data_IF_883587891441
#
_entry.id   IF_883587891441
#
_cell.length_a   1.000
_cell.length_b   1.000
_cell.length_c   1.000
_cell.angle_alpha   90.00
_cell.angle_beta   90.00
_cell.angle_gamma   90.00
#
_symmetry.space_group_name_H-M   'P 1'
#
loop_
_entity.id
_entity.type
_entity.pdbx_description
1 polymer ?
#
# COMPACT_ATOMS: atom_id res chain seq x y z
N UNK A 1 -51.64 -22.08 19.03
CA UNK A 1 -51.44 -23.04 18.23
C UNK A 1 -51.50 -21.75 17.06
N UNK A 2 -50.77 -21.13 16.41
CA UNK A 2 -49.53 -21.40 15.73
C UNK A 2 -49.03 -19.57 16.00
N UNK A 3 -48.02 -19.04 16.31
CA UNK A 3 -46.21 -19.05 15.88
C UNK A 3 -46.15 -17.80 15.33
N UNK A 4 -46.88 -16.74 15.38
CA UNK A 4 -46.74 -15.58 14.87
C UNK A 4 -44.76 -15.51 14.50
N UNK A 5 -44.67 -15.61 13.68
CA UNK A 5 -42.85 -15.89 12.75
C UNK A 5 -42.40 -14.50 13.18
N UNK A 6 -42.15 -14.12 14.46
CA UNK A 6 -40.98 -12.87 14.56
C UNK A 6 -39.78 -12.58 13.82
N UNK A 7 -39.97 -12.33 12.34
CA UNK A 7 -38.78 -12.13 11.07
C UNK A 7 -37.66 -11.39 12.45
N UNK A 8 -37.08 -11.70 12.99
CA UNK A 8 -35.79 -11.10 13.88
C UNK A 8 -34.83 -10.60 12.65
N UNK A 9 -34.90 -9.24 12.51
CA UNK A 9 -34.41 -8.05 11.56
C UNK A 9 -32.44 -8.63 11.72
N UNK A 10 -32.13 -10.14 10.80
CA UNK A 10 -31.12 -10.25 10.67
C UNK A 10 -30.14 -9.07 9.61
N UNK A 11 -30.15 -7.97 10.67
CA UNK A 11 -29.05 -6.84 10.16
C UNK A 11 -27.90 -7.77 9.42
N UNK A 12 -28.03 -8.13 8.33
CA UNK A 12 -27.03 -8.36 7.52
C UNK A 12 -25.59 -7.55 7.39
N UNK A 13 -24.01 -8.63 7.52
CA UNK A 13 -23.13 -7.72 7.39
C UNK A 13 -23.32 -6.25 6.77
N UNK A 14 -23.80 -6.33 5.60
CA UNK A 14 -23.69 -5.09 4.47
C UNK A 14 -24.13 -3.75 5.55
N UNK A 15 -25.05 -3.61 6.28
CA UNK A 15 -24.96 -2.25 7.53
C UNK A 15 -23.79 -1.24 7.78
N UNK A 16 -22.75 -2.48 7.93
CA UNK A 16 -21.48 -2.42 8.36
C UNK A 16 -20.43 -1.72 7.15
N UNK A 17 -20.59 -1.83 6.04
CA UNK A 17 -20.41 -1.29 4.47
C UNK A 17 -21.05 -0.36 3.99
N UNK A 18 -22.27 0.25 4.84
CA UNK A 18 -22.88 1.31 3.94
C UNK A 18 -21.53 2.73 4.48
N UNK A 19 -21.16 3.29 3.51
CA UNK A 19 -20.27 4.27 3.68
C UNK A 19 -18.95 3.74 3.64
N UNK A 20 -18.09 2.60 3.45
CA UNK A 20 -16.59 2.23 3.38
C UNK A 20 -16.60 2.75 2.06
N UNK A 21 -14.95 2.88 2.01
CA UNK A 21 -14.72 2.84 0.75
C UNK A 21 -13.23 2.07 0.87
N UNK A 22 -12.43 1.62 -0.63
CA UNK A 22 -11.59 1.02 -0.54
C UNK A 22 -10.09 1.97 -0.63
N UNK A 23 -9.35 1.78 -0.19
CA UNK A 23 -8.00 1.82 -0.51
C UNK A 23 -7.35 1.92 -1.30
N UNK A 24 -6.98 2.83 -2.40
CA UNK A 24 -6.45 2.77 -3.68
C UNK A 24 -4.77 2.19 -3.89
N UNK A 25 -4.23 2.01 -2.40
CA UNK A 25 -3.08 1.24 -2.52
C UNK A 25 -3.03 -0.02 -1.90
N UNK A 26 -3.73 -0.36 -0.77
CA UNK A 26 -3.53 -1.62 0.01
C UNK A 26 -5.16 -2.54 -0.41
N UNK A 27 -6.11 -1.56 -0.90
CA UNK A 27 -7.49 -2.13 -0.66
C UNK A 27 -8.27 -2.60 -0.06
N UNK A 28 -7.48 -2.47 1.43
CA UNK A 28 -8.32 -2.61 2.61
C UNK A 28 -10.14 -1.42 2.33
N UNK A 29 -10.92 -2.09 3.22
CA UNK A 29 -12.35 -0.95 3.32
C UNK A 29 -12.00 -0.51 4.19
N UNK A 30 -12.32 1.03 4.51
CA UNK A 30 -12.08 1.90 5.85
C UNK A 30 -13.36 2.82 5.21
N UNK A 31 -13.54 3.40 6.57
CA UNK A 31 -14.60 4.63 6.49
C UNK A 31 -14.14 5.65 6.89
N UNK A 32 -14.04 6.51 5.75
CA UNK A 32 -13.47 7.84 5.83
C UNK A 32 -14.01 9.38 7.12
N UNK A 33 -12.82 10.21 7.71
CA UNK A 33 -13.02 10.27 9.07
C UNK A 33 -14.00 11.61 8.66
N UNK A 34 -13.88 11.97 7.82
CA UNK A 34 -15.14 13.59 7.28
C UNK A 34 -16.09 13.34 6.25
N UNK A 35 -17.24 13.53 7.07
CA UNK A 35 -18.34 13.26 5.75
C UNK A 35 -18.12 14.77 4.73
N UNK A 36 -17.85 15.45 5.07
CA UNK A 36 -17.81 16.76 4.16
C UNK A 36 -16.63 16.79 3.86
N UNK A 37 -16.87 17.20 2.33
CA UNK A 37 -15.21 17.50 1.76
C UNK A 37 -14.48 16.29 0.82
N UNK A 38 -13.52 16.49 0.08
CA UNK A 38 -12.81 15.73 -0.47
C UNK A 38 -12.94 14.15 -0.09
N UNK A 39 -13.70 13.35 -0.93
CA UNK A 39 -13.20 11.77 -0.33
C UNK A 39 -11.68 11.24 -0.05
N UNK A 40 -10.99 10.86 1.06
CA UNK A 40 -9.93 10.38 1.08
C UNK A 40 -9.57 9.14 -0.19
N UNK A 41 -8.49 9.15 -0.73
CA UNK A 41 -8.74 7.77 -1.30
C UNK A 41 -7.09 6.98 -0.91
N UNK A 42 -6.84 6.71 -0.02
CA UNK A 42 -6.25 5.87 1.17
C UNK A 42 -6.58 5.75 2.54
N UNK A 43 -6.63 4.78 3.42
CA UNK A 43 -7.10 4.31 4.85
C UNK A 43 -6.01 4.73 5.35
N UNK A 44 -4.82 5.34 5.30
CA UNK A 44 -3.99 5.75 6.46
C UNK A 44 -2.75 6.73 5.68
N UNK A 45 -2.24 7.33 5.95
CA UNK A 45 -0.82 8.00 5.84
C UNK A 45 0.30 7.47 4.92
N UNK A 46 0.50 6.24 5.56
CA UNK A 46 1.92 5.24 5.03
C UNK A 46 1.35 4.91 3.83
N UNK A 47 0.41 4.19 3.68
CA UNK A 47 -0.56 3.84 2.36
C UNK A 47 -0.13 5.44 1.11
N UNK A 48 -0.57 6.11 1.69
CA UNK A 48 -0.64 7.59 0.84
C UNK A 48 1.08 7.82 0.56
N UNK A 49 1.85 7.65 1.34
CA UNK A 49 3.23 7.53 1.24
C UNK A 49 3.78 6.55 0.26
N UNK A 50 3.89 5.60 0.49
CA UNK A 50 3.98 4.36 -0.63
C UNK A 50 3.46 4.70 -2.11
N UNK A 51 2.32 4.89 -2.29
CA UNK A 51 1.81 5.10 -3.30
C UNK A 51 2.60 6.49 -3.78
N UNK A 52 2.61 7.42 -3.82
CA UNK A 52 3.80 8.62 -3.55
C UNK A 52 5.11 8.07 -4.63
N UNK A 53 5.69 7.48 -3.61
CA UNK A 53 6.97 6.71 -3.66
C UNK A 53 7.15 5.94 -4.52
N UNK A 54 5.76 4.89 -4.82
CA UNK A 54 5.59 3.83 -6.47
C UNK A 54 5.64 4.69 -7.33
N UNK A 55 4.76 5.62 -7.34
CA UNK A 55 5.34 6.29 -8.51
C UNK A 55 6.44 7.32 -8.82
N UNK A 56 7.36 7.43 -7.64
CA UNK A 56 8.41 8.09 -8.01
C UNK A 56 9.65 7.01 -8.62
N UNK A 57 9.50 6.28 -7.78
CA UNK A 57 10.23 4.67 -8.19
C UNK A 57 9.83 4.57 -9.99
N UNK A 58 8.51 4.68 -10.29
CA UNK A 58 8.21 4.19 -11.32
C UNK A 58 8.62 5.38 -12.69
N UNK A 59 8.65 6.75 -12.72
CA UNK A 59 8.61 7.64 -13.35
C UNK A 59 10.42 7.82 -13.40
N UNK A 60 11.15 7.71 -12.62
CA UNK A 60 12.72 7.46 -12.71
C UNK A 60 12.96 6.08 -13.50
N UNK A 61 12.18 4.99 -13.16
CA UNK A 61 12.35 3.67 -14.06
C UNK A 61 11.89 3.47 -15.33
N UNK A 62 10.55 4.59 -15.74
CA UNK A 62 10.48 4.86 -17.13
C UNK A 62 11.68 6.11 -17.49
N UNK A 63 11.43 7.19 -17.02
CA UNK A 63 12.76 7.65 -17.31
C UNK A 63 14.18 7.46 -17.76
N UNK A 64 14.84 6.31 -17.07
CA UNK A 64 16.10 5.10 -17.51
C UNK A 64 15.44 4.81 -18.67
N UNK A 65 14.41 4.15 -18.93
CA UNK A 65 14.00 3.11 -20.39
C UNK A 65 13.86 4.00 -21.38
N UNK A 66 13.33 5.55 -21.42
CA UNK A 66 13.28 6.50 -22.24
C UNK A 66 14.31 6.60 -22.59
N UNK A 67 15.69 6.70 -21.98
CA UNK A 67 16.93 7.30 -21.82
C UNK A 67 17.53 6.21 -23.09
N UNK A 68 17.53 4.65 -22.16
CA UNK A 68 17.99 3.60 -22.93
C UNK A 68 17.42 3.22 -24.66
N UNK A 69 16.28 3.24 -24.76
CA UNK A 69 15.56 3.09 -26.02
C UNK A 69 16.53 4.56 -26.73
N UNK A 70 16.47 5.70 -26.50
CA UNK A 70 16.48 7.02 -27.25
C UNK A 70 17.90 6.54 -27.65
N UNK A 71 19.24 6.07 -26.36
CA UNK A 71 20.87 5.80 -26.66
C UNK A 71 21.11 4.86 -27.06
N UNK A 72 20.23 3.98 -27.61
CA UNK A 72 20.77 2.45 -28.30
C UNK A 72 21.91 2.24 -28.99
N UNK A 73 23.09 2.58 -28.09
CA UNK A 73 24.35 1.12 -27.98
C UNK A 73 24.41 0.34 -27.38
N UNK A 74 24.09 -1.26 -27.81
CA UNK A 74 24.18 -2.12 -27.13
C UNK A 74 25.50 -2.51 -26.45
N UNK A 75 25.90 -2.58 -25.24
CA UNK A 75 27.25 -2.86 -24.64
C UNK A 75 27.07 -2.36 -22.83
N UNK A 76 27.02 -3.31 -22.16
CA UNK A 76 27.69 -3.58 -20.94
C UNK A 76 26.91 -2.93 -19.73
N UNK A 77 25.87 -3.78 -19.12
CA UNK A 77 25.54 -3.63 -18.01
C UNK A 77 26.45 -3.71 -16.67
N UNK A 78 26.99 -3.14 -16.12
CA UNK A 78 27.62 -3.34 -14.99
C UNK A 78 27.10 -4.01 -14.32
N UNK A 79 26.75 -5.08 -13.51
CA UNK A 79 26.19 -5.75 -12.79
C UNK A 79 26.57 -4.77 -11.52
N UNK A 80 25.53 -4.67 -10.74
CA UNK A 80 26.08 -3.92 -9.56
C UNK A 80 26.35 -4.63 -8.39
N UNK A 81 27.83 -4.75 -8.14
CA UNK A 81 28.85 -4.79 -6.96
C UNK A 81 28.37 -4.81 -5.68
N UNK A 82 27.36 -5.01 -5.39
CA UNK A 82 26.70 -5.06 -3.87
C UNK A 82 28.03 -6.13 -2.79
N UNK A 83 28.95 -5.36 -2.23
CA UNK A 83 30.16 -5.89 -1.68
C UNK A 83 29.36 -6.49 -0.83
N UNK A 84 29.49 -8.12 -0.38
CA UNK A 84 28.90 -8.80 0.76
C UNK A 84 29.10 -7.91 2.16
N UNK A 85 28.50 -7.85 2.64
CA UNK A 85 28.58 -7.34 4.06
C UNK A 85 29.68 -7.77 5.27
N UNK A 86 30.39 -7.77 5.94
CA UNK A 86 30.84 -8.03 7.19
C UNK A 86 29.79 -7.51 8.53
N UNK A 87 29.03 -8.33 8.74
CA UNK A 87 28.28 -8.27 9.59
C UNK A 87 29.49 -8.93 11.17
N UNK A 88 29.71 -7.56 11.68
CA UNK A 88 30.32 -7.82 13.09
C UNK A 88 29.34 -7.26 14.19
N UNK A 89 29.20 -8.73 15.14
CA UNK A 89 28.87 -8.37 17.02
C UNK A 89 27.26 -8.04 17.02
N UNK A 90 26.64 -8.96 17.14
CA UNK A 90 25.69 -8.51 18.15
C UNK A 90 26.14 -8.66 19.46
N UNK A 91 26.47 -7.50 20.34
CA UNK A 91 26.63 -7.69 21.96
C UNK A 91 25.48 -7.46 22.34
N UNK A 92 25.98 -8.66 23.72
CA UNK A 92 24.95 -9.01 24.28
C UNK A 92 24.20 -7.99 25.42
N UNK A 93 22.96 -8.01 25.85
CA UNK A 93 22.53 -6.96 26.58
C UNK A 93 22.66 -7.07 27.83
N UNK A 94 23.79 -6.40 28.31
CA UNK A 94 23.88 -6.73 30.04
C UNK A 94 22.76 -5.97 30.82
N UNK A 95 22.17 -6.87 31.05
CA UNK A 95 20.98 -6.87 32.15
C UNK A 95 21.56 -6.25 33.39
N UNK A 96 21.47 -5.00 33.34
CA UNK A 96 21.68 -4.52 34.83
C UNK A 96 20.60 -3.54 35.46
#
# INVERSE_FOLDING_TARGET
>A
MSEESTQEPAAGPSALLEGQIRCEWCGWPFRPPKATGRKPRYCRRSCRQRAYEARQTRAEVDAALLLHAKGGKAGASPAPAVKASKLKGVEEPQLF
#
